data_IF_372048762885
#
_entry.id   IF_372048762885
#
_cell.length_a   1.000
_cell.length_b   1.000
_cell.length_c   1.000
_cell.angle_alpha   90.00
_cell.angle_beta   90.00
_cell.angle_gamma   90.00
#
_symmetry.space_group_name_H-M   'P 1'
#
loop_
_entity.id
_entity.type
_entity.pdbx_description
1 polymer ?
#
# COMPACT_ATOMS: atom_id res chain seq x y z
N UNK A 1 4.51 15.66 7.63
CA UNK A 1 3.31 15.79 8.55
C UNK A 1 2.57 14.01 8.30
N UNK A 2 2.57 13.18 8.92
CA UNK A 2 1.82 11.70 9.04
C UNK A 2 0.54 11.66 9.15
N UNK A 3 0.11 10.83 8.43
CA UNK A 3 -1.13 10.87 8.04
C UNK A 3 -1.79 9.26 8.17
N UNK A 4 -2.46 8.96 8.94
CA UNK A 4 -2.98 7.62 9.35
C UNK A 4 -4.61 7.25 8.68
N UNK A 5 -4.45 6.80 7.86
CA UNK A 5 -6.06 6.81 6.93
C UNK A 5 -6.11 5.72 6.48
N UNK A 6 -7.84 5.36 6.19
CA UNK A 6 -8.34 4.25 5.60
C UNK A 6 -8.45 4.22 3.82
N UNK A 7 -7.88 3.88 2.87
CA UNK A 7 -7.63 4.01 1.83
C UNK A 7 -8.80 2.39 0.77
N UNK A 8 -8.86 3.02 -0.35
CA UNK A 8 -9.51 1.67 -1.08
C UNK A 8 -8.22 1.35 -1.96
N UNK A 9 -8.34 0.28 -2.09
CA UNK A 9 -7.32 -0.47 -3.23
C UNK A 9 -8.16 -0.09 -5.01
N UNK A 10 -7.82 0.52 -5.88
CA UNK A 10 -7.88 0.78 -7.00
C UNK A 10 -7.68 -0.36 -7.57
N UNK A 11 -6.25 -0.87 -8.06
CA UNK A 11 -5.80 -2.10 -8.87
C UNK A 11 -4.68 -2.44 -7.95
N UNK A 12 -4.61 -4.15 -8.17
CA UNK A 12 -3.64 -4.86 -7.57
C UNK A 12 -2.94 -5.98 -8.08
N UNK A 13 -2.06 -6.26 -9.01
CA UNK A 13 -1.41 -6.87 -9.69
C UNK A 13 -0.08 -7.44 -9.51
N UNK A 14 0.22 -8.60 -10.04
CA UNK A 14 1.34 -9.24 -10.11
C UNK A 14 1.88 -9.43 -11.03
N UNK A 15 2.92 -8.10 -11.08
CA UNK A 15 3.78 -8.08 -12.89
C UNK A 15 5.41 -8.36 -12.71
N UNK A 16 5.40 -9.42 -11.62
CA UNK A 16 6.23 -10.17 -12.23
C UNK A 16 6.56 -11.36 -10.32
N UNK A 17 6.80 -12.11 -10.67
CA UNK A 17 7.09 -13.63 -10.03
C UNK A 17 7.51 -13.03 -8.91
N UNK A 18 6.21 -13.46 -7.57
CA UNK A 18 6.47 -12.52 -6.77
C UNK A 18 6.35 -11.13 -6.44
N UNK A 19 6.70 -10.49 -7.11
CA UNK A 19 6.42 -9.06 -7.61
C UNK A 19 5.05 -8.00 -8.10
N UNK A 20 4.67 -7.58 -6.60
CA UNK A 20 3.06 -7.26 -7.00
C UNK A 20 2.89 -5.50 -6.61
N UNK A 21 1.76 -4.88 -7.82
CA UNK A 21 1.93 -3.79 -7.71
C UNK A 21 0.61 -3.36 -7.08
N UNK A 22 0.03 -2.55 -6.28
CA UNK A 22 -1.22 -2.45 -5.64
C UNK A 22 -1.07 -0.51 -5.99
N UNK A 23 -2.16 0.31 -6.43
CA UNK A 23 -2.76 1.39 -6.78
C UNK A 23 -3.78 1.75 -5.35
N UNK A 24 -4.09 2.78 -4.72
CA UNK A 24 -4.65 3.09 -3.72
C UNK A 24 -5.15 4.73 -3.68
N UNK A 25 -6.51 4.73 -3.45
CA UNK A 25 -6.56 6.40 -3.25
C UNK A 25 -6.62 6.75 -2.46
N UNK A 26 -5.83 8.02 -1.71
CA UNK A 26 -5.84 8.78 -0.57
C UNK A 26 -6.73 10.33 -0.48
N UNK A 27 -7.13 10.41 0.64
CA UNK A 27 -7.23 11.53 0.81
C UNK A 27 -6.57 12.77 1.46
N UNK A 28 -5.41 12.28 2.03
CA UNK A 28 -4.21 13.16 2.50
C UNK A 28 -3.18 12.87 1.83
N UNK A 29 -2.64 11.66 2.14
CA UNK A 29 -1.12 10.89 2.29
C UNK A 29 -0.93 11.77 0.67
N UNK A 30 -1.62 11.17 -0.15
CA UNK A 30 -1.03 11.74 -1.70
C UNK A 30 -0.59 13.31 -1.60
N UNK A 31 -1.29 14.04 -1.33
CA UNK A 31 -1.21 15.25 -1.15
C UNK A 31 0.03 15.75 -0.62
N UNK A 32 0.86 15.67 -0.02
CA UNK A 32 2.04 15.51 0.51
C UNK A 32 3.40 14.52 0.64
N UNK A 33 2.87 13.39 -0.04
CA UNK A 33 3.93 12.35 -0.51
C UNK A 33 4.57 12.52 -1.60
N UNK A 34 5.85 12.26 -1.46
CA UNK A 34 6.52 11.93 -2.71
C UNK A 34 7.36 10.79 -3.10
N UNK A 35 7.44 10.62 -4.30
CA UNK A 35 7.79 9.36 -5.02
C UNK A 35 9.26 9.38 -4.44
N UNK A 36 9.60 7.87 -3.34
CA UNK A 36 10.53 7.56 -2.94
C UNK A 36 10.73 7.50 -1.60
N UNK A 37 9.30 8.17 -0.73
CA UNK A 37 9.07 8.17 0.35
C UNK A 37 8.71 6.61 0.24
N UNK A 38 8.49 6.51 1.88
CA UNK A 38 7.94 5.13 2.62
C UNK A 38 6.39 5.57 3.34
N UNK A 39 5.90 4.12 2.77
CA UNK A 39 4.50 4.30 3.54
C UNK A 39 4.03 3.36 4.16
N UNK A 40 3.73 2.68 5.58
CA UNK A 40 3.44 1.83 6.01
C UNK A 40 2.01 1.51 5.99
N UNK A 41 2.31 0.22 5.27
CA UNK A 41 1.12 -0.68 5.12
C UNK A 41 0.63 -1.72 6.14
N UNK A 42 -0.41 -1.70 6.95
CA UNK A 42 -0.90 -2.22 7.84
C UNK A 42 -1.81 -3.32 7.69
N UNK A 43 -1.97 -4.69 7.92
CA UNK A 43 -2.53 -5.93 7.70
C UNK A 43 -3.67 -5.78 7.83
N UNK A 44 -5.25 -5.88 7.67
CA UNK A 44 -6.23 -6.33 7.76
C UNK A 44 -6.22 -7.14 8.65
N UNK A 45 -5.88 -8.11 9.05
CA UNK A 45 -5.49 -9.19 10.30
C UNK A 45 -5.32 -8.72 11.23
N UNK A 46 -5.87 -8.63 12.50
CA UNK A 46 -5.67 -8.20 13.83
C UNK A 46 -4.61 -8.79 14.50
N UNK A 47 -4.35 -9.69 14.07
CA UNK A 47 -3.10 -10.86 14.52
C UNK A 47 -2.03 -10.09 14.11
N UNK A 48 -1.79 -9.62 13.10
CA UNK A 48 -0.27 -8.92 12.21
C UNK A 48 -0.18 -7.69 12.81
N UNK A 49 0.47 -7.34 13.73
CA UNK A 49 1.17 -6.19 14.87
C UNK A 49 1.79 -5.60 14.13
N UNK A 50 2.62 -5.57 13.24
CA UNK A 50 3.87 -4.71 12.66
C UNK A 50 3.27 -4.35 11.22
N UNK A 51 3.52 -2.81 11.04
CA UNK A 51 3.42 -2.24 9.33
C UNK A 51 4.20 -2.48 8.88
N UNK A 52 4.45 -2.90 7.18
CA UNK A 52 5.09 -3.23 6.32
C UNK A 52 5.54 -1.93 5.69
N UNK A 53 6.80 -1.12 5.88
CA UNK A 53 7.05 0.05 5.20
C UNK A 53 7.73 0.12 3.51
N UNK A 54 7.16 0.39 2.98
CA UNK A 54 6.92 0.06 1.49
C UNK A 54 7.44 1.18 0.58
N UNK A 55 8.22 1.71 -0.25
CA UNK A 55 8.66 2.86 -1.24
C UNK A 55 7.06 3.11 -2.00
N UNK A 56 7.00 4.56 -2.28
CA UNK A 56 6.18 4.86 -2.96
C UNK A 56 6.78 5.11 -4.43
N UNK A 57 6.02 4.01 -5.73
CA UNK A 57 6.78 4.22 -6.69
C UNK A 57 6.17 5.66 -7.83
N UNK A 58 4.94 5.71 -7.53
CA UNK A 58 4.26 7.24 -7.94
C UNK A 58 3.12 7.49 -7.33
N UNK A 59 3.11 8.54 -7.67
CA UNK A 59 1.73 9.58 -7.40
C UNK A 59 1.00 10.12 -8.29
N UNK A 60 -0.36 9.90 -8.61
CA UNK A 60 -1.23 10.80 -9.69
C UNK A 60 -2.31 11.12 -9.45
N UNK A 61 -2.59 12.02 -8.85
CA UNK A 61 -3.58 12.83 -8.78
C UNK A 61 -3.52 12.59 -6.85
N UNK A 62 -4.70 11.95 -6.69
CA UNK A 62 -4.93 11.32 -4.83
C UNK A 62 -4.74 10.06 -4.77
N UNK A 63 -4.28 9.18 -6.02
CA UNK A 63 -3.62 7.83 -6.23
C UNK A 63 -1.74 7.85 -5.70
N UNK A 64 -1.75 6.88 -4.87
CA UNK A 64 -0.64 6.21 -5.06
C UNK A 64 -0.43 4.98 -5.46
N UNK A 65 1.05 4.35 -6.14
CA UNK A 65 1.33 3.59 -6.44
C UNK A 65 2.54 2.74 -5.54
N UNK A 66 1.84 1.49 -5.06
CA UNK A 66 3.55 0.90 -4.80
C UNK A 66 3.70 -0.40 -5.27
N UNK A 67 5.14 -0.87 -4.96
CA UNK A 67 5.96 -1.85 -5.42
C UNK A 67 6.62 -2.45 -4.65
N UNK A 68 5.96 -4.30 -4.41
CA UNK A 68 6.27 -4.92 -3.39
C UNK A 68 6.78 -6.12 -3.87
N UNK A 69 7.86 -6.99 -3.12
CA UNK A 69 7.82 -8.22 -3.12
C UNK A 69 7.51 -9.59 -2.08
N UNK A 70 6.22 -9.91 -2.46
CA UNK A 70 5.74 -10.68 -1.25
C UNK A 70 6.65 -12.53 -1.02
N UNK A 71 7.12 -12.05 0.10
CA UNK A 71 8.64 -12.65 0.27
C UNK A 71 8.08 -13.22 2.13
N UNK A 72 7.64 -12.29 2.64
CA UNK A 72 6.97 -12.53 4.09
C UNK A 72 5.76 -12.37 4.49
N UNK A 73 5.49 -13.02 5.41
CA UNK A 73 4.27 -13.35 5.91
C UNK A 73 3.48 -11.91 5.82
N UNK A 74 3.61 -10.95 6.19
CA UNK A 74 3.03 -9.38 6.18
C UNK A 74 2.59 -8.99 4.20
N UNK A 75 3.55 -9.27 3.47
CA UNK A 75 3.38 -8.82 2.33
C UNK A 75 2.94 -9.94 1.39
N UNK A 76 3.24 -11.10 2.21
CA UNK A 76 2.10 -12.34 1.19
C UNK A 76 0.59 -12.14 1.33
N UNK A 77 0.50 -11.34 2.28
CA UNK A 77 -1.31 -11.33 2.81
C UNK A 77 -1.54 -10.52 2.21
N UNK A 78 -0.83 -9.00 1.70
CA UNK A 78 -1.22 -7.86 0.75
C UNK A 78 -1.30 -8.42 -0.55
N UNK A 79 -0.82 -9.59 -1.34
CA UNK A 79 -0.60 -10.02 -2.20
C UNK A 79 -1.77 -10.80 -2.52
N UNK A 80 -3.16 -11.09 -1.43
CA UNK A 80 -4.28 -11.24 -1.36
C UNK A 80 -5.54 -10.32 -1.95
N UNK A 81 -4.21 -9.34 -1.74
CA UNK A 81 -5.87 -8.10 -1.66
C UNK A 81 -6.01 -7.53 -3.27
N UNK A 82 -7.32 -7.37 -3.33
CA UNK A 82 -7.95 -7.28 -4.72
C UNK A 82 -8.52 -5.30 -4.88
N UNK A 83 -9.16 -5.05 -5.61
CA UNK A 83 -9.42 -3.53 -6.11
C UNK A 83 -10.77 -3.82 -5.45
N UNK A 84 -11.05 -2.59 -5.09
CA UNK A 84 -12.60 -2.52 -3.69
C UNK A 84 -12.29 -2.67 -2.78
N UNK A 85 -11.33 -3.16 -2.23
CA UNK A 85 -10.80 -3.87 -0.67
C UNK A 85 -10.75 -2.53 0.38
N UNK A 86 -10.55 -2.36 1.25
CA UNK A 86 -9.93 -1.12 2.05
C UNK A 86 -8.77 -1.28 2.86
N UNK A 87 -7.76 -0.64 2.97
CA UNK A 87 -6.48 -0.95 3.57
C UNK A 87 -6.07 0.27 4.34
N UNK A 88 -5.46 -0.06 5.40
CA UNK A 88 -5.17 1.12 6.18
C UNK A 88 -3.75 1.51 5.98
N UNK A 89 -3.30 2.37 5.98
CA UNK A 89 -2.04 3.40 5.53
C UNK A 89 -1.98 4.52 6.78
N UNK A 90 -0.44 4.38 6.94
CA UNK A 90 0.54 5.82 7.46
C UNK A 90 1.46 6.15 6.42
N UNK A 91 1.17 7.54 6.16
CA UNK A 91 2.42 8.06 5.51
C UNK A 91 2.81 9.67 5.77
#
# INVERSE_FOLDING_TARGET
MAYREKVTIVRADEIATDIYEMCFSTKNIAKEAKPGQFVSVYSNDGSRLLPRPISICGIEGDTLRIVYRAIGKGTQEFATMHAGQILEVQG
#
